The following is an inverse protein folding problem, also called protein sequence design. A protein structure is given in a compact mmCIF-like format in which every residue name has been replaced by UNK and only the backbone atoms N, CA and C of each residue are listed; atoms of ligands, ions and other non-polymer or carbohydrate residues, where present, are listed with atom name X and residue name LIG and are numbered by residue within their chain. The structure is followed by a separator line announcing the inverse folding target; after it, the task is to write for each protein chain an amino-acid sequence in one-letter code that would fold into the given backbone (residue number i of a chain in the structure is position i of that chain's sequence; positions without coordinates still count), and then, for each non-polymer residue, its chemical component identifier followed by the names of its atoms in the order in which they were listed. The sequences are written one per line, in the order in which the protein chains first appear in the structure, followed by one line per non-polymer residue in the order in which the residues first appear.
data_IF_827423035627
#
_entry.id   IF_827423035627
#
_cell.length_a   1.000
_cell.length_b   1.000
_cell.length_c   1.000
_cell.angle_alpha   90.00
_cell.angle_beta   90.00
_cell.angle_gamma   90.00
#
_symmetry.space_group_name_H-M   'P 1'
#
loop_
_entity.id
_entity.type
_entity.pdbx_description
1 polymer ?
#
# COMPACT_ATOMS: atom_id res chain seq x y z
N UNK A 1 -15.93 19.76 -3.25
CA UNK A 1 -14.42 19.52 -3.89
C UNK A 1 -14.57 19.45 -5.81
N UNK A 2 -13.71 19.91 -6.14
CA UNK A 2 -13.94 19.86 -7.74
C UNK A 2 -12.83 18.37 -8.17
N UNK A 3 -14.04 17.69 -9.00
CA UNK A 3 -13.23 16.17 -9.50
C UNK A 3 -12.48 16.75 -11.09
N UNK A 4 -11.28 16.39 -11.47
CA UNK A 4 -10.71 16.39 -12.99
C UNK A 4 -10.96 14.83 -13.15
N UNK A 5 -11.03 14.72 -14.54
CA UNK A 5 -10.93 13.57 -15.05
C UNK A 5 -9.28 13.29 -15.76
N UNK A 6 -8.62 11.85 -15.34
CA UNK A 6 -7.48 11.68 -16.45
C UNK A 6 -7.34 10.25 -16.87
N UNK A 7 -6.43 9.69 -17.90
CA UNK A 7 -6.63 8.24 -18.32
C UNK A 7 -4.65 8.55 -18.25
N UNK A 8 -4.83 6.95 -18.42
CA UNK A 8 -3.02 6.22 -18.22
C UNK A 8 -3.43 5.06 -18.82
N UNK A 9 -3.03 4.54 -19.66
CA UNK A 9 -2.75 3.46 -20.19
C UNK A 9 -3.85 2.70 -20.67
N UNK A 10 -5.29 3.23 -20.90
CA UNK A 10 -6.05 3.52 -21.17
C UNK A 10 -7.02 2.81 -19.54
N UNK A 11 -7.13 3.57 -18.60
CA UNK A 11 -7.24 3.26 -17.79
C UNK A 11 -7.94 4.76 -17.17
N UNK A 12 -9.14 4.84 -17.06
CA UNK A 12 -9.78 6.05 -16.96
C UNK A 12 -10.18 6.65 -14.81
N UNK A 13 -9.53 8.06 -14.74
CA UNK A 13 -10.00 8.04 -13.31
C UNK A 13 -10.35 9.26 -13.28
N UNK A 14 -10.95 9.29 -11.72
CA UNK A 14 -11.50 10.92 -11.09
C UNK A 14 -10.33 10.87 -10.21
N UNK A 15 -10.15 12.17 -10.15
CA UNK A 15 -8.80 13.02 -9.26
C UNK A 15 -9.51 14.06 -8.76
N UNK A 16 -9.22 14.19 -7.53
CA UNK A 16 -9.74 15.52 -6.37
C UNK A 16 -8.48 16.63 -7.27
N UNK A 17 -8.99 17.81 -7.37
CA UNK A 17 -8.11 19.24 -7.27
C UNK A 17 -7.60 19.49 -6.46
N UNK A 18 -6.26 19.89 -6.31
CA UNK A 18 -5.65 20.35 -5.18
C UNK A 18 -5.26 19.32 -3.90
N UNK A 19 -5.26 18.33 -4.57
CA UNK A 19 -5.03 16.68 -3.64
C UNK A 19 -3.75 16.19 -4.08
N UNK A 20 -2.72 14.70 -3.92
CA UNK A 20 -1.93 14.28 -4.37
C UNK A 20 -2.52 13.07 -5.20
N UNK A 21 -3.91 12.95 -5.71
CA UNK A 21 -4.25 11.78 -6.22
C UNK A 21 -3.85 11.66 -7.84
N UNK A 22 -3.97 12.89 -8.20
CA UNK A 22 -3.46 12.27 -9.93
C UNK A 22 -1.47 11.69 -9.69
N UNK A 23 -0.53 12.44 -8.99
CA UNK A 23 0.16 12.12 -8.99
C UNK A 23 0.61 10.88 -7.99
N UNK A 24 -0.49 9.75 -7.57
CA UNK A 24 -0.77 8.75 -7.08
C UNK A 24 -1.24 7.42 -8.41
N UNK A 25 -1.79 8.37 -9.29
CA UNK A 25 -1.94 7.48 -10.49
C UNK A 25 -1.24 7.49 -11.59
N UNK A 26 -0.14 8.71 -11.51
CA UNK A 26 0.87 8.94 -12.63
C UNK A 26 2.23 7.73 -11.56
N UNK A 27 2.55 7.33 -10.67
CA UNK A 27 3.37 6.21 -10.27
C UNK A 27 2.67 4.98 -10.27
N UNK A 28 1.77 4.72 -9.95
CA UNK A 28 0.89 3.46 -9.98
C UNK A 28 0.59 2.86 -11.45
N UNK A 29 0.20 3.50 -12.17
CA UNK A 29 -0.67 3.14 -13.38
C UNK A 29 0.37 3.63 -14.58
N UNK A 30 1.16 4.62 -14.47
CA UNK A 30 2.11 5.40 -15.40
C UNK A 30 3.83 4.47 -15.08
N UNK A 31 3.79 4.65 -13.86
CA UNK A 31 5.56 4.35 -13.43
C UNK A 31 5.42 2.91 -13.45
N UNK A 32 4.38 2.48 -12.40
CA UNK A 32 3.76 0.66 -12.25
C UNK A 32 5.26 0.78 -11.09
N UNK A 33 5.03 1.27 -10.24
CA UNK A 33 5.95 1.24 -9.03
C UNK A 33 5.95 0.11 -8.09
N UNK A 34 4.42 -0.15 -8.32
CA UNK A 34 4.35 -1.75 -7.73
C UNK A 34 4.46 -3.33 -8.63
N UNK A 35 5.14 -3.18 -9.99
CA UNK A 35 5.00 -4.06 -10.59
C UNK A 35 6.28 -3.68 -11.34
N UNK A 36 7.54 -3.64 -10.33
CA UNK A 36 8.68 -3.61 -10.07
C UNK A 36 9.32 -5.29 -10.25
N UNK A 37 10.55 -5.50 -10.81
CA UNK A 37 11.21 -7.13 -10.67
C UNK A 37 10.90 -8.07 -10.74
N UNK A 38 9.79 -7.97 -12.25
CA UNK A 38 8.88 -9.35 -12.03
C UNK A 38 8.22 -9.43 -11.60
N UNK A 39 7.58 -8.49 -10.74
CA UNK A 39 5.85 -8.44 -9.90
C UNK A 39 4.87 -8.38 -11.18
N UNK A 40 4.49 -9.12 -11.34
CA UNK A 40 3.19 -9.40 -12.59
C UNK A 40 1.60 -9.52 -12.02
N UNK A 41 0.90 -8.83 -12.57
CA UNK A 41 -0.52 -9.66 -12.16
C UNK A 41 -0.83 -10.33 -12.73
N UNK A 42 -1.61 -11.57 -12.69
CA UNK A 42 -2.27 -12.28 -13.45
C UNK A 42 -4.10 -12.65 -13.44
N UNK A 43 -4.16 -12.85 -14.49
CA UNK A 43 -5.97 -12.89 -14.55
C UNK A 43 -6.42 -14.10 -13.91
N UNK A 44 -7.59 -13.80 -12.96
CA UNK A 44 -7.95 -14.99 -11.92
C UNK A 44 -7.25 -15.16 -10.31
N UNK A 45 -6.19 -14.00 -10.45
CA UNK A 45 -5.37 -14.24 -9.25
C UNK A 45 -6.17 -13.21 -8.14
N UNK A 46 -6.37 -13.49 -6.79
CA UNK A 46 -6.78 -13.19 -5.46
C UNK A 46 -5.95 -12.14 -4.93
N UNK A 47 -6.15 -10.79 -4.94
CA UNK A 47 -5.41 -9.23 -5.08
C UNK A 47 -5.85 -8.93 -3.44
N UNK A 48 -4.89 -8.95 -2.74
CA UNK A 48 -5.33 -7.69 -1.59
C UNK A 48 -4.74 -7.04 -1.07
N UNK A 49 -5.28 -5.30 -2.09
CA UNK A 49 -4.98 -4.32 -1.63
C UNK A 49 -5.07 -3.80 -0.60
N UNK A 50 -4.04 -3.22 0.24
CA UNK A 50 -4.07 -2.55 1.78
C UNK A 50 -3.02 -1.50 1.46
N UNK A 51 -4.13 -0.27 2.30
CA UNK A 51 -4.37 1.39 1.61
C UNK A 51 -4.58 1.19 0.27
N UNK A 52 -5.84 1.06 -0.34
CA UNK A 52 -6.06 1.56 -1.50
C UNK A 52 -6.34 2.92 -2.06
N UNK A 53 -5.99 4.07 -0.83
CA UNK A 53 -6.38 5.15 -1.13
C UNK A 53 -6.91 5.66 -2.90
N UNK A 54 -7.05 6.13 -3.32
CA UNK A 54 -7.88 6.47 -4.70
C UNK A 54 -8.31 5.29 -5.18
N UNK A 55 -7.91 4.06 -5.24
CA UNK A 55 -7.72 2.87 -6.14
C UNK A 55 -6.83 2.99 -7.03
N UNK A 56 -5.68 3.35 -7.27
CA UNK A 56 -4.77 3.50 -8.61
C UNK A 56 -4.28 1.97 -9.16
N UNK A 57 -4.08 1.28 -7.64
CA UNK A 57 -3.71 -0.35 -7.84
C UNK A 57 -5.22 -1.29 -7.42
N UNK A 58 -6.00 -0.76 -7.04
CA UNK A 58 -7.01 -1.77 -7.85
C UNK A 58 -7.16 -1.75 -8.97
N UNK A 59 -7.44 -0.19 -9.55
CA UNK A 59 -7.51 -0.46 -10.97
C UNK A 59 -6.46 -0.99 -11.67
N UNK A 60 -5.48 -0.93 -11.81
CA UNK A 60 -4.54 -1.54 -11.96
C UNK A 60 -4.89 -2.87 -12.27
N UNK A 61 -4.83 -3.44 -11.09
CA UNK A 61 -4.89 -5.14 -10.76
C UNK A 61 -6.56 -5.89 -11.35
N UNK A 62 -7.95 -4.57 -11.22
CA UNK A 62 -8.42 -5.14 -12.28
C UNK A 62 -8.51 -5.00 -13.50
N UNK A 63 -7.84 -3.87 -14.46
CA UNK A 63 -7.63 -4.14 -15.35
C UNK A 63 -6.79 -5.18 -16.45
N UNK A 64 -6.16 -6.23 -14.98
CA UNK A 64 -5.25 -7.02 -15.65
C UNK A 64 -6.01 -8.52 -15.60
N UNK A 65 -7.19 -8.39 -14.90
CA UNK A 65 -8.38 -9.47 -14.91
C UNK A 65 -8.38 -9.94 -13.37
N UNK A 66 -7.83 -9.28 -12.59
CA UNK A 66 -7.25 -9.99 -10.87
C UNK A 66 -8.81 -9.66 -9.96
N UNK A 67 -9.28 -10.43 -9.40
CA UNK A 67 -9.96 -10.44 -8.25
C UNK A 67 -9.86 -9.39 -7.20
N UNK A 68 -9.75 -8.35 -6.66
CA UNK A 68 -9.63 -7.82 -5.57
C UNK A 68 -10.18 -7.38 -4.51
N UNK A 69 -9.96 -7.64 -3.18
CA UNK A 69 -10.07 -6.66 -2.60
C UNK A 69 -9.87 -5.81 -1.62
N UNK A 70 -10.07 -4.47 -1.47
CA UNK A 70 -9.47 -3.06 -1.35
C UNK A 70 -9.55 -2.88 0.14
N UNK A 71 -8.77 -2.54 0.90
CA UNK A 71 -9.33 -2.02 1.85
C UNK A 71 -8.26 -0.63 2.54
N UNK A 72 -9.59 -0.13 2.77
CA UNK A 72 -9.28 1.70 3.16
C UNK A 72 -10.07 2.56 4.11
N UNK A 73 -9.33 2.54 4.79
CA UNK A 73 -9.96 3.52 6.30
C UNK A 73 -10.94 4.89 6.17
N UNK A 74 -10.37 5.89 4.91
CA UNK A 74 -10.46 6.66 4.77
C UNK A 74 -12.06 6.87 3.96
N UNK A 75 -12.75 7.00 4.56
CA UNK A 75 -14.54 7.63 3.42
C UNK A 75 -14.37 8.18 2.49
N UNK A 76 -13.69 9.17 2.23
CA UNK A 76 -13.89 9.98 0.74
C UNK A 76 -12.91 9.04 0.02
N UNK A 77 -11.89 8.23 0.39
CA UNK A 77 -10.36 7.54 -0.55
C UNK A 77 -12.07 6.23 -0.71
N UNK A 78 -12.62 5.94 0.14
CA UNK A 78 -14.12 4.94 -0.70
C UNK A 78 -14.89 5.02 -1.40
N UNK A 79 -15.05 6.60 -1.47
CA UNK A 79 -16.22 6.81 -2.66
C UNK A 79 -15.30 6.81 -3.55
N UNK A 80 -14.07 7.46 -3.63
CA UNK A 80 -13.23 7.53 -4.82
C UNK A 80 -12.50 6.41 -5.86
N UNK A 81 -12.59 5.56 -5.16
CA UNK A 81 -11.99 4.12 -5.43
C UNK A 81 -13.20 3.78 -6.35
N UNK A 82 -14.60 3.48 -5.67
CA UNK A 82 -15.98 3.42 -6.02
C UNK A 82 -16.13 4.11 -7.36
N UNK A 83 -15.73 5.30 -7.43
CA UNK A 83 -15.93 6.18 -8.47
C UNK A 83 -15.17 6.31 -9.76
N UNK A 84 -13.88 5.23 -9.74
CA UNK A 84 -13.14 5.23 -10.32
C UNK A 84 -13.66 3.72 -10.69
N UNK A 85 -13.88 2.66 -10.07
CA UNK A 85 -14.12 1.24 -10.29
C UNK A 85 -15.63 1.45 -11.46
N UNK A 86 -16.24 2.58 -11.07
CA UNK A 86 -17.73 2.56 -11.39
C UNK A 86 -17.10 3.38 -13.44
N UNK A 87 -16.65 4.11 -13.52
CA UNK A 87 -15.80 4.80 -14.85
C UNK A 87 -15.04 3.59 -15.96
N UNK A 88 -14.83 2.55 -14.98
CA UNK A 88 -13.87 1.79 -16.09
C UNK A 88 -15.07 0.08 -16.14
N UNK A 89 -15.76 0.00 -15.67
CA UNK A 89 -16.63 -0.85 -15.60
C UNK A 89 -15.93 -1.90 -14.72
N UNK A 90 -15.36 -2.05 -13.75
CA UNK A 90 -14.30 -2.78 -12.89
C UNK A 90 -15.55 -3.05 -11.87
N UNK A 91 -15.11 -4.26 -11.07
CA UNK A 91 -15.64 -4.63 -10.15
C UNK A 91 -14.16 -4.91 -8.77
N UNK A 92 -14.91 -4.92 -7.52
CA UNK A 92 -13.84 -4.81 -6.20
C UNK A 92 -14.62 -4.92 -5.38
N UNK A 93 -14.40 -5.75 -4.38
CA UNK A 93 -14.96 -5.31 -2.93
C UNK A 93 -14.09 -4.27 -2.09
N UNK A 94 -14.98 -3.54 -1.86
CA UNK A 94 -14.53 -2.63 -0.94
C UNK A 94 -14.99 -2.68 0.38
N UNK A 95 -13.88 -2.67 1.26
CA UNK A 95 -14.01 -2.61 2.90
C UNK A 95 -13.39 -1.37 3.41
N UNK A 96 -14.15 -0.66 3.74
CA UNK A 96 -13.64 0.93 4.72
C UNK A 96 -13.55 0.35 5.77
N UNK A 97 -12.56 -0.09 6.21
CA UNK A 97 -11.31 -0.42 7.67
C UNK A 97 -10.16 -0.28 7.80
N UNK A 98 -9.75 -0.39 8.94
CA UNK A 98 -8.19 -0.05 8.89
C UNK A 98 -7.58 -2.10 8.77
N UNK A 99 -6.49 -2.49 8.70
CA UNK A 99 -5.80 -3.69 9.16
C UNK A 99 -4.88 -2.79 9.85
N UNK A 100 -5.07 -4.19 11.43
CA UNK A 100 -4.21 -3.70 12.19
C UNK A 100 -3.50 -5.51 12.40
N UNK A 101 -2.59 -5.56 13.20
CA UNK A 101 -2.04 -6.81 13.80
C UNK A 101 -2.89 -7.46 14.73
N UNK A 102 -3.45 -6.87 15.09
CA UNK A 102 -4.37 -7.23 16.65
C UNK A 102 -5.82 -7.41 16.70
N UNK A 103 -6.96 -8.00 17.55
CA UNK A 103 -8.20 -7.44 17.75
C UNK A 103 -8.98 -6.34 18.10
N UNK A 104 -7.97 -5.39 17.80
CA UNK A 104 -8.88 -3.75 18.47
C UNK A 104 -9.93 -3.55 17.55
N UNK A 105 -11.17 -3.11 17.64
CA UNK A 105 -12.37 -3.32 16.64
C UNK A 105 -11.91 -1.92 16.14
N UNK A 106 -11.49 -0.55 16.61
CA UNK A 106 -11.34 0.94 16.47
C UNK A 106 -10.10 1.49 16.63
N UNK A 107 -9.80 1.96 15.51
CA UNK A 107 -8.66 3.09 16.04
C UNK A 107 -8.57 4.52 15.30
N UNK A 108 -7.85 5.18 15.72
CA UNK A 108 -7.64 6.61 14.94
C UNK A 108 -7.04 6.41 13.66
N UNK A 109 -7.48 7.08 12.75
CA UNK A 109 -6.61 7.31 11.81
C UNK A 109 -6.71 9.04 11.67
N UNK A 110 -5.27 9.34 11.50
CA UNK A 110 -4.64 10.68 11.77
C UNK A 110 -4.34 11.00 9.96
N UNK A 111 -5.23 12.55 10.05
CA UNK A 111 -5.28 12.88 8.82
C UNK A 111 -4.19 13.39 8.10
N UNK A 112 -3.42 13.21 6.91
CA UNK A 112 -2.31 13.81 6.17
C UNK A 112 -2.48 15.51 5.99
N UNK A 113 -0.93 15.83 6.50
CA UNK A 113 -1.43 17.66 5.85
C UNK A 113 -1.52 18.27 4.26
N UNK A 114 -1.99 19.24 4.51
CA UNK A 114 -2.63 20.42 3.03
C UNK A 114 -2.69 19.50 1.70
N UNK A 115 -3.60 18.48 2.04
CA UNK A 115 -4.10 17.72 0.99
C UNK A 115 -3.08 16.35 0.60
N UNK A 116 -2.32 16.45 1.03
CA UNK A 116 -1.48 15.08 1.04
C UNK A 116 -2.38 13.56 1.62
N UNK A 117 -3.19 13.31 1.02
CA UNK A 117 -4.54 11.98 1.47
C UNK A 117 -3.51 10.80 1.78
N UNK A 118 -2.42 10.75 1.02
CA UNK A 118 -1.57 9.55 0.78
C UNK A 118 -0.79 9.12 2.09
N UNK A 119 -0.75 10.28 2.83
CA UNK A 119 -0.22 9.76 3.83
C UNK A 119 -1.13 10.21 5.35
N UNK A 120 -2.64 9.63 4.76
CA UNK A 120 -2.79 8.81 6.21
C UNK A 120 -2.73 8.08 7.12
N UNK A 121 -2.26 7.77 8.29
CA UNK A 121 -2.12 7.08 9.25
C UNK A 121 -2.87 6.73 10.32
N UNK A 122 -2.13 5.22 10.59
CA UNK A 122 -3.02 5.19 11.88
C UNK A 122 -1.61 4.74 13.12
N UNK A 123 -0.46 5.06 12.16
CA UNK A 123 0.67 5.35 13.41
C UNK A 123 1.42 6.14 13.75
N UNK A 124 1.24 7.29 12.75
CA UNK A 124 2.06 8.45 12.62
C UNK A 124 0.87 9.62 12.91
N UNK A 125 0.87 10.75 13.91
CA UNK A 125 0.02 11.54 14.00
C UNK A 125 0.73 13.06 13.18
N UNK A 126 0.03 13.28 11.92
CA UNK A 126 0.70 14.55 10.93
C UNK A 126 0.15 15.94 12.00
N UNK A 127 -0.78 16.08 12.61
CA UNK A 127 -1.72 17.22 12.89
C UNK A 127 -2.61 16.69 13.96
N UNK A 128 -3.61 17.36 14.80
CA UNK A 128 -4.46 17.08 15.54
C UNK A 128 -5.61 16.25 14.94
N UNK A 129 -5.83 16.42 13.58
CA UNK A 129 -6.95 15.88 12.67
C UNK A 129 -6.96 13.77 12.90
N UNK A 130 -7.79 13.75 12.89
CA UNK A 130 -8.27 12.14 13.17
C UNK A 130 -9.39 11.73 12.83
N UNK A 131 -9.97 10.58 12.54
CA UNK A 131 -11.40 10.22 12.49
C UNK A 131 -11.26 8.80 13.18
N UNK A 132 -12.27 8.17 13.85
CA UNK A 132 -12.04 6.97 14.40
C UNK A 132 -12.91 6.09 13.31
N UNK A 133 -12.17 5.02 12.80
CA UNK A 133 -12.79 3.82 11.96
C UNK A 133 -12.44 2.57 12.28
N UNK A 134 -13.57 1.68 11.88
CA UNK A 134 -13.05 0.32 12.35
C UNK A 134 -11.84 -0.20 11.86
N UNK A 135 -11.64 -1.69 12.18
CA UNK A 135 -10.68 -2.02 12.12
C UNK A 135 -10.71 -3.77 12.11
N UNK A 136 -9.62 -4.26 11.42
CA UNK A 136 -10.17 -6.12 10.95
C UNK A 136 -8.51 -5.93 10.90
N UNK A 137 -8.19 -7.49 11.77
CA UNK A 137 -6.99 -8.29 11.98
C UNK A 137 -6.69 -8.64 10.46
N UNK A 138 -5.51 -8.43 10.25
CA UNK A 138 -4.98 -8.55 9.01
C UNK A 138 -4.59 -10.21 8.95
N UNK A 139 -4.22 -10.85 9.86
CA UNK A 139 -3.78 -12.55 9.94
C UNK A 139 -5.30 -13.04 9.77
N UNK A 140 -6.51 -12.72 9.81
CA UNK A 140 -7.53 -13.15 9.32
C UNK A 140 -8.07 -12.93 8.31
N UNK A 141 -7.75 -12.10 7.93
CA UNK A 141 -8.30 -11.44 6.56
C UNK A 141 -7.68 -11.90 5.13
N UNK A 142 -6.52 -11.99 5.15
CA UNK A 142 -5.62 -12.67 4.72
C UNK A 142 -5.54 -13.82 4.33
N UNK A 143 -6.47 -14.37 4.69
CA UNK A 143 -6.21 -16.10 4.70
C UNK A 143 -6.19 -16.69 3.28
N UNK A 144 -7.27 -15.91 2.63
CA UNK A 144 -8.09 -16.07 1.24
C UNK A 144 -7.54 -16.09 -0.28
N UNK A 145 -6.31 -15.29 0.08
CA UNK A 145 -5.78 -14.06 -0.69
C UNK A 145 -4.39 -15.14 -1.69
N UNK A 146 -4.20 -14.94 -3.07
CA UNK A 146 -2.78 -15.38 -3.37
C UNK A 146 -1.95 -14.93 -3.34
N UNK A 147 -2.04 -13.30 -3.22
CA UNK A 147 -1.32 -11.40 -3.58
C UNK A 147 -2.06 -10.50 -2.65
N UNK A 148 -0.62 -9.97 -1.71
CA UNK A 148 -0.56 -8.64 -1.75
C UNK A 148 -0.05 -7.77 -1.91
N UNK A 149 -0.55 -6.30 -1.88
CA UNK A 149 0.15 -5.24 -2.25
C UNK A 149 0.08 -4.43 -0.32
N UNK A 150 0.99 -4.09 -0.04
CA UNK A 150 0.67 -3.11 1.41
C UNK A 150 1.68 -2.11 1.00
N UNK A 151 0.70 -0.78 1.20
CA UNK A 151 1.01 0.35 1.55
C UNK A 151 -0.38 1.36 2.38
N UNK A 152 0.16 1.25 3.69
CA UNK A 152 -0.85 2.23 4.66
C UNK A 152 -0.04 2.68 5.96
N UNK A 153 0.87 3.41 5.26
CA UNK A 153 1.79 4.27 5.72
C UNK A 153 2.24 4.13 7.48
N UNK A 154 2.74 3.27 7.07
CA UNK A 154 3.41 2.93 9.16
C UNK A 154 3.33 1.46 9.54
N UNK A 155 2.08 1.05 9.45
CA UNK A 155 1.48 0.03 9.87
C UNK A 155 2.43 -1.08 9.14
N UNK A 156 2.84 -1.11 8.26
CA UNK A 156 2.88 -2.74 7.64
C UNK A 156 3.98 -2.91 8.33
N UNK A 157 5.07 -2.75 9.22
CA UNK A 157 5.75 -3.45 9.76
C UNK A 157 5.07 -3.95 10.90
N UNK A 158 4.22 -3.15 11.96
CA UNK A 158 3.25 -3.94 12.69
C UNK A 158 2.78 -5.10 12.14
N UNK A 159 2.72 -5.09 11.21
CA UNK A 159 1.70 -6.45 10.84
C UNK A 159 2.62 -7.34 10.05
N UNK A 160 3.40 -7.18 9.39
CA UNK A 160 4.73 -8.07 8.71
C UNK A 160 5.32 -8.70 9.71
N UNK A 161 5.54 -7.71 10.78
CA UNK A 161 6.42 -8.78 12.45
C UNK A 161 5.73 -9.81 12.96
N UNK A 162 4.31 -9.70 13.02
CA UNK A 162 3.32 -10.63 13.13
C UNK A 162 2.75 -11.42 12.80
N UNK A 163 2.67 -11.25 11.52
CA UNK A 163 1.92 -12.37 10.73
C UNK A 163 2.63 -13.56 10.00
N UNK A 164 2.20 -14.98 9.91
CA UNK A 164 2.64 -15.70 9.89
C UNK A 164 2.49 -16.37 7.86
N UNK A 165 0.97 -15.47 7.64
CA UNK A 165 0.65 -15.80 6.15
C UNK A 165 2.11 -15.14 5.11
N UNK A 166 2.19 -16.31 4.11
CA UNK A 166 2.84 -16.16 2.80
C UNK A 166 2.09 -16.47 1.85
N UNK A 167 2.77 -14.96 1.02
CA UNK A 167 1.61 -14.94 -0.07
C UNK A 167 2.09 -15.70 -1.39
N UNK A 168 1.70 -15.81 -2.75
CA UNK A 168 2.64 -15.74 -3.40
C UNK A 168 3.45 -14.80 -4.40
N UNK A 169 2.71 -13.69 -4.04
CA UNK A 169 3.75 -12.23 -4.46
C UNK A 169 3.06 -11.55 -3.38
N UNK A 170 3.75 -10.96 -2.77
CA UNK A 170 3.77 -9.83 -1.79
C UNK A 170 4.63 -8.48 -2.03
N UNK A 171 4.02 -7.23 -2.25
CA UNK A 171 4.73 -6.20 -2.60
C UNK A 171 4.27 -5.23 -1.36
N UNK A 172 5.30 -4.58 -0.73
CA UNK A 172 4.95 -3.37 0.29
C UNK A 172 5.86 -2.12 0.39
N UNK A 173 5.50 -0.52 0.76
CA UNK A 173 6.10 -0.21 0.79
C UNK A 173 6.48 -0.02 2.66
N UNK A 174 7.98 0.37 2.27
CA UNK A 174 8.11 0.55 4.16
C UNK A 174 8.48 2.41 3.93
N UNK A 175 7.48 3.24 4.52
CA UNK A 175 7.99 4.46 5.28
C UNK A 175 8.62 4.13 6.28
N UNK A 176 10.11 5.11 5.87
CA UNK A 176 10.65 5.17 6.94
C UNK A 176 10.45 6.50 7.86
N UNK A 177 10.39 7.79 6.94
CA UNK A 177 9.60 8.76 8.21
C UNK A 177 8.87 8.07 8.72
N UNK A 178 7.93 7.42 9.05
CA UNK A 178 6.77 6.74 10.03
C UNK A 178 7.44 5.75 10.66
N UNK A 179 7.93 5.08 10.22
CA UNK A 179 8.33 4.21 11.17
C UNK A 179 10.26 4.09 10.78
N UNK A 180 10.95 4.27 11.24
CA UNK A 180 12.25 4.47 11.77
C UNK A 180 13.08 3.00 12.50
N UNK A 181 12.60 2.26 12.92
CA UNK A 181 12.87 1.23 13.01
C UNK A 181 13.60 0.35 11.99
N UNK A 182 14.98 0.76 12.13
CA UNK A 182 15.83 -0.37 10.98
C UNK A 182 16.14 -1.78 11.75
N UNK A 183 16.40 -1.74 12.60
CA UNK A 183 16.58 -3.05 13.18
C UNK A 183 14.75 -4.05 12.84
N UNK A 184 14.08 -3.32 13.57
CA UNK A 184 12.42 -3.80 12.90
C UNK A 184 12.58 -4.20 11.42
N UNK A 185 12.92 -3.52 10.47
CA UNK A 185 12.49 -3.60 9.40
C UNK A 185 13.80 -4.65 8.75
N UNK A 186 14.71 -5.04 9.24
CA UNK A 186 16.10 -5.48 8.72
C UNK A 186 15.32 -7.44 9.75
N UNK A 187 14.86 -7.52 10.25
CA UNK A 187 14.39 -9.10 10.86
C UNK A 187 13.17 -8.97 9.82
N UNK A 188 12.27 -8.20 9.47
CA UNK A 188 11.37 -8.78 8.59
C UNK A 188 12.01 -8.71 7.66
N UNK A 189 12.87 -8.49 6.80
CA UNK A 189 13.63 -8.91 5.76
C UNK A 189 14.85 -10.04 5.69
N UNK A 190 15.44 -10.41 7.05
CA UNK A 190 16.24 -11.94 7.25
C UNK A 190 15.05 -12.85 6.99
N UNK A 191 13.43 -12.14 8.14
CA UNK A 191 12.25 -13.62 7.95
C UNK A 191 12.08 -13.73 6.62
N UNK A 192 11.28 -12.87 5.78
CA UNK A 192 11.14 -13.52 4.20
C UNK A 192 12.04 -13.55 3.40
N UNK A 193 13.32 -12.91 3.18
CA UNK A 193 14.11 -13.83 2.50
C UNK A 193 14.57 -15.56 3.16
N UNK A 194 13.92 -15.94 3.96
CA UNK A 194 14.01 -17.35 4.42
C UNK A 194 12.67 -18.14 3.83
N UNK A 195 11.72 -17.40 3.65
CA UNK A 195 10.14 -17.76 3.44
C UNK A 195 9.88 -17.72 1.68
N UNK A 196 10.41 -16.66 0.94
CA UNK A 196 10.28 -16.45 -0.21
C UNK A 196 11.27 -16.79 -1.08
N UNK A 197 11.07 -17.55 -1.92
CA UNK A 197 12.45 -17.76 -2.95
C UNK A 197 12.68 -17.22 -3.70
N UNK A 198 12.42 -15.75 -4.06
CA UNK A 198 12.81 -14.52 -4.72
C UNK A 198 12.52 -13.38 -3.87
N UNK A 199 13.21 -12.66 -3.63
CA UNK A 199 13.23 -11.50 -2.96
C UNK A 199 14.05 -10.24 -3.49
N UNK A 200 13.04 -9.08 -3.46
CA UNK A 200 13.94 -8.33 -4.05
C UNK A 200 13.42 -6.85 -3.56
N UNK A 201 14.14 -5.92 -3.05
CA UNK A 201 14.18 -4.37 -2.79
C UNK A 201 14.65 -3.60 -3.97
N UNK A 202 13.82 -2.75 -4.37
CA UNK A 202 13.39 -1.50 -4.84
C UNK A 202 13.46 0.07 -4.05
N UNK A 203 14.80 0.21 -2.77
CA UNK A 203 14.68 1.30 -2.79
C UNK A 203 15.45 2.34 -4.14
N UNK A 204 15.27 3.76 -3.75
CA UNK A 204 15.63 4.11 -4.44
C UNK A 204 17.47 4.60 -5.20
N UNK A 205 17.74 3.46 -4.33
CA UNK A 205 19.40 4.05 -3.56
C UNK A 205 20.45 3.06 -3.88
N UNK A 206 20.11 1.62 -4.45
CA UNK A 206 20.52 0.46 -4.61
C UNK A 206 21.64 0.28 -3.56
N UNK A 207 21.65 0.88 -2.39
CA UNK A 207 22.32 1.53 -0.86
C UNK A 207 22.23 0.36 0.42
N UNK A 208 20.62 -0.64 -0.05
CA UNK A 208 20.33 -1.06 0.72
C UNK A 208 21.53 -2.37 1.12
N UNK A 209 23.09 -2.12 0.81
CA UNK A 209 24.33 -2.91 1.41
C UNK A 209 24.68 -2.42 2.70
N UNK A 210 23.99 -1.19 3.22
CA UNK A 210 24.66 -1.26 4.94
C UNK A 210 23.72 -1.10 5.50
N UNK A 211 23.69 -1.90 6.46
CA UNK A 211 22.92 -2.20 8.01
C UNK A 211 23.45 -0.75 9.01
N UNK A 212 23.66 0.22 7.99
CA UNK A 212 24.34 1.44 9.22
C UNK A 212 23.66 2.47 9.05
N UNK A 213 22.71 2.82 10.42
CA UNK A 213 21.89 4.16 10.29
C UNK A 213 22.44 5.19 10.04
N UNK A 214 23.41 5.32 10.56
CA UNK A 214 24.40 6.53 10.04
C UNK A 214 24.29 7.17 8.46
N UNK A 215 24.83 5.96 7.55
CA UNK A 215 24.56 5.74 5.80
C UNK A 215 23.25 6.14 5.51
N UNK A 216 22.16 6.03 6.36
CA UNK A 216 20.82 6.11 5.84
C UNK A 216 20.86 7.53 6.44
N UNK A 217 21.05 8.14 7.28
CA UNK A 217 20.44 9.35 7.56
C UNK A 217 21.87 10.51 7.21
N UNK A 218 22.67 10.16 6.39
CA UNK A 218 23.46 11.35 5.39
C UNK A 218 23.16 11.30 4.69
N UNK A 219 22.79 10.50 3.42
CA UNK A 219 22.01 10.29 1.98
C UNK A 219 20.39 11.31 1.91
N UNK A 220 20.39 11.93 1.44
CA UNK A 220 19.02 12.35 0.90
C UNK A 220 18.44 11.49 0.56
N UNK A 221 17.51 10.16 1.75
CA UNK A 221 16.42 9.34 1.07
C UNK A 221 15.13 9.53 1.00
N UNK A 222 14.95 9.25 -0.19
CA UNK A 222 13.12 8.76 -0.26
C UNK A 222 13.08 8.21 1.22
N UNK A 223 11.97 9.39 1.11
CA UNK A 223 11.06 8.49 2.67
C UNK A 223 10.60 7.31 2.66
N UNK A 224 10.21 6.69 1.88
CA UNK A 224 10.34 4.73 1.24
C UNK A 224 10.66 4.09 0.38
N UNK A 225 10.89 3.30 0.45
CA UNK A 225 11.07 1.66 0.07
C UNK A 225 10.31 0.86 -0.55
N UNK A 226 9.66 0.00 -1.55
CA UNK A 226 9.19 -0.77 -1.80
C UNK A 226 10.06 -2.13 -2.16
N UNK A 227 9.54 -2.91 -1.45
CA UNK A 227 10.07 -4.58 -1.27
C UNK A 227 9.07 -5.66 -2.04
N UNK A 228 9.60 -6.47 -2.61
CA UNK A 228 9.03 -7.28 -3.35
C UNK A 228 9.87 -8.66 -3.11
N UNK A 229 8.73 -9.62 -2.75
CA UNK A 229 8.67 -10.87 -2.57
C UNK A 229 8.10 -12.21 -2.88
N UNK A 230 8.26 -12.99 -3.72
CA UNK A 230 7.82 -14.11 -4.33
C UNK A 230 8.44 -15.57 -4.44
N UNK A 231 6.86 -16.23 -4.12
CA UNK A 231 7.15 -17.76 -4.90
C UNK A 231 6.84 -18.30 -6.03
N UNK A 232 7.72 -18.89 -6.51
CA UNK A 232 7.76 -19.26 -7.77
C UNK A 232 7.01 -20.85 -7.63
#
# INVERSE_FOLDING_TARGET
MKLNKGEIKGIKFYYRDGMSDLKTFEEVLGNEVYLKKSMTIQSGETWMDCGGNVGAFTLLACSKGAKVTVYEPDPFNCEMIKKNLDLNGFEATIKQVALVHNDVKQIILFIGNNGNVWRNSIVKKWNNKGIKVPCLNFENESKNFDCCKMDIEGAEMLILENTNKIFKKLVYEWSFDIDDSLPRFWNIIEKQQKQYSDFKEVGNTGKFKSRDYDVWQKSWFPACTNVFAFNK
#
